data_IF_020239977066
#
_entry.id   IF_020239977066
#
_cell.length_a   1.000
_cell.length_b   1.000
_cell.length_c   1.000
_cell.angle_alpha   90.00
_cell.angle_beta   90.00
_cell.angle_gamma   90.00
#
_symmetry.space_group_name_H-M   'P 1'
#
loop_
_entity.id
_entity.type
_entity.pdbx_description
1 polymer ?
#
# COMPACT_ATOMS: atom_id res chain seq x y z
N UNK A 1 1.01 -18.81 -13.65
CA UNK A 1 2.14 -18.26 -13.34
C UNK A 1 2.19 -17.20 -12.29
N UNK A 2 0.96 -16.42 -12.14
CA UNK A 2 0.92 -15.93 -10.56
C UNK A 2 1.72 -16.94 -9.28
N UNK A 3 1.13 -17.78 -9.30
CA UNK A 3 1.56 -18.93 -7.89
C UNK A 3 3.19 -19.33 -8.35
N UNK A 4 3.91 -19.60 -9.62
CA UNK A 4 4.93 -19.73 -9.80
C UNK A 4 5.92 -18.58 -9.26
N UNK A 5 5.68 -17.59 -9.58
CA UNK A 5 6.04 -15.65 -9.39
C UNK A 5 5.97 -15.65 -7.79
N UNK A 6 4.89 -16.14 -7.15
CA UNK A 6 4.75 -16.03 -5.80
C UNK A 6 5.65 -16.42 -4.70
N UNK A 7 5.68 -17.92 -5.49
CA UNK A 7 7.01 -19.09 -4.97
C UNK A 7 8.53 -18.27 -4.94
N UNK A 8 8.40 -18.03 -6.12
CA UNK A 8 10.12 -17.66 -6.31
C UNK A 8 10.30 -16.30 -5.27
N UNK A 9 9.60 -15.42 -5.53
CA UNK A 9 10.01 -14.26 -4.88
C UNK A 9 9.73 -14.49 -3.32
N UNK A 10 8.96 -15.54 -2.97
CA UNK A 10 8.97 -15.66 -1.53
C UNK A 10 10.03 -16.60 -1.05
N UNK A 11 10.38 -17.50 -1.99
CA UNK A 11 11.38 -17.97 -1.95
C UNK A 11 13.19 -17.63 -1.54
N UNK A 12 13.02 -16.80 -1.94
CA UNK A 12 14.00 -15.54 -2.11
C UNK A 12 13.89 -14.78 -0.92
N UNK A 13 12.76 -14.49 0.08
CA UNK A 13 13.13 -13.64 1.14
C UNK A 13 11.78 -12.62 0.94
N UNK A 14 10.91 -12.53 -0.27
CA UNK A 14 10.25 -11.67 -0.52
C UNK A 14 8.72 -11.75 0.09
N UNK A 15 7.96 -10.52 0.53
CA UNK A 15 6.61 -10.98 0.81
C UNK A 15 5.41 -10.16 -0.56
N UNK A 16 4.68 -11.14 -0.41
CA UNK A 16 3.41 -10.90 -2.02
C UNK A 16 2.47 -10.59 -1.08
N UNK A 17 1.67 -9.63 -2.53
CA UNK A 17 0.61 -9.05 -1.99
C UNK A 17 -0.25 -9.07 -3.97
N UNK A 18 -1.56 -10.30 -3.75
CA UNK A 18 -2.30 -10.24 -4.21
C UNK A 18 -3.78 -9.80 -4.57
N UNK A 19 -3.61 -9.68 -5.39
CA UNK A 19 -5.22 -9.02 -5.90
C UNK A 19 -7.13 -10.13 -6.26
N UNK A 20 -7.19 -10.10 -5.49
CA UNK A 20 -8.34 -11.12 -5.73
C UNK A 20 -9.89 -10.88 -6.47
N UNK A 21 -10.10 -9.61 -6.63
CA UNK A 21 -11.08 -8.56 -6.68
C UNK A 21 -11.86 -9.22 -8.26
N UNK A 22 -10.91 -9.08 -9.22
CA UNK A 22 -11.56 -9.41 -9.98
C UNK A 22 -11.65 -11.26 -10.44
N UNK A 23 -11.70 -11.84 -9.51
CA UNK A 23 -12.26 -13.54 -9.32
C UNK A 23 -13.48 -13.64 -9.75
N UNK A 24 -14.20 -14.51 -10.67
CA UNK A 24 -15.00 -14.78 -10.25
C UNK A 24 -15.93 -15.07 -9.12
N UNK A 25 -16.77 -14.12 -8.77
CA UNK A 25 -17.45 -15.19 -7.24
C UNK A 25 -17.87 -16.65 -7.35
N UNK A 26 -18.40 -17.06 -5.98
CA UNK A 26 -18.77 -18.53 -6.21
C UNK A 26 -20.43 -18.58 -6.98
N UNK A 27 -20.32 -19.57 -7.39
CA UNK A 27 -21.60 -19.99 -8.10
C UNK A 27 -21.54 -18.91 -9.56
N UNK A 28 -20.76 -17.89 -9.81
CA UNK A 28 -20.90 -17.33 -11.41
C UNK A 28 -20.69 -18.49 -12.37
N UNK A 29 -21.06 -18.07 -13.75
CA UNK A 29 -20.95 -19.01 -15.00
C UNK A 29 -19.88 -18.95 -15.47
N UNK A 30 -19.18 -20.18 -16.18
CA UNK A 30 -18.30 -20.07 -16.87
C UNK A 30 -18.74 -21.33 -17.76
N UNK A 31 -18.31 -20.35 -19.44
CA UNK A 31 -18.83 -20.52 -20.81
C UNK A 31 -20.16 -21.15 -20.78
N UNK A 32 -21.34 -19.81 -19.82
CA UNK A 32 -22.29 -20.50 -20.58
C UNK A 32 -22.69 -21.27 -18.76
N UNK A 33 -22.23 -22.04 -18.50
CA UNK A 33 -23.13 -22.41 -17.43
C UNK A 33 -22.89 -21.99 -16.31
N UNK A 34 -24.37 -22.19 -15.53
CA UNK A 34 -24.17 -21.22 -13.65
C UNK A 34 -23.80 -22.45 -13.37
N UNK A 35 -23.45 -21.80 -12.04
CA UNK A 35 -23.08 -22.34 -10.86
C UNK A 35 -21.80 -23.12 -10.79
N UNK A 36 -20.98 -22.64 -12.17
CA UNK A 36 -19.57 -23.15 -11.87
C UNK A 36 -18.38 -23.10 -10.98
N UNK A 37 -18.20 -21.07 -11.42
CA UNK A 37 -17.11 -21.13 -10.64
C UNK A 37 -17.40 -21.08 -9.59
N UNK A 38 -15.77 -21.33 -8.55
CA UNK A 38 -15.64 -21.78 -7.27
C UNK A 38 -15.31 -20.60 -6.10
N UNK A 39 -15.24 -19.45 -6.92
CA UNK A 39 -14.90 -18.08 -5.88
C UNK A 39 -13.66 -18.34 -5.53
N UNK A 40 -13.01 -17.12 -4.66
CA UNK A 40 -11.87 -16.64 -4.71
C UNK A 40 -10.99 -17.99 -3.43
N UNK A 41 -12.11 -18.51 -2.24
CA UNK A 41 -11.48 -19.83 -1.40
C UNK A 41 -10.74 -20.68 -1.44
N UNK A 42 -10.95 -21.06 -3.11
CA UNK A 42 -10.04 -22.33 -3.53
C UNK A 42 -8.80 -22.02 -4.15
N UNK A 43 -8.72 -20.41 -4.57
CA UNK A 43 -7.45 -19.71 -5.09
C UNK A 43 -6.57 -19.31 -3.91
N UNK A 44 -7.36 -19.27 -2.53
CA UNK A 44 -6.74 -18.51 -1.27
C UNK A 44 -6.05 -19.88 -0.52
N UNK A 45 -6.73 -21.07 -0.67
CA UNK A 45 -5.91 -22.42 -0.30
C UNK A 45 -4.90 -22.53 -0.91
N UNK A 46 -4.73 -22.34 -2.34
CA UNK A 46 -3.96 -22.76 -3.28
C UNK A 46 -2.58 -22.25 -2.84
N UNK A 47 -2.39 -20.74 -2.68
CA UNK A 47 -1.70 -19.67 -2.15
C UNK A 47 -1.14 -20.24 -0.96
N UNK A 48 -2.12 -20.47 0.03
CA UNK A 48 -1.76 -20.43 1.47
C UNK A 48 -0.98 -22.20 0.90
N UNK A 49 -0.99 -22.90 0.66
CA UNK A 49 -0.39 -24.19 0.26
C UNK A 49 1.05 -23.22 -0.28
N UNK A 50 1.17 -22.76 -1.34
CA UNK A 50 2.25 -22.61 -2.00
C UNK A 50 3.28 -21.71 -1.41
N UNK A 51 3.15 -20.49 -0.79
CA UNK A 51 3.60 -19.85 0.45
C UNK A 51 4.20 -20.56 1.22
N UNK A 52 3.27 -21.69 2.28
CA UNK A 52 4.18 -22.56 3.23
C UNK A 52 5.13 -23.68 3.16
N UNK A 53 5.17 -23.85 1.23
CA UNK A 53 6.07 -24.70 0.35
C UNK A 53 7.05 -23.74 0.68
N UNK A 54 7.41 -22.92 0.43
CA UNK A 54 8.28 -21.82 -0.15
C UNK A 54 8.99 -21.83 1.55
N UNK A 55 9.33 -22.23 1.79
CA UNK A 55 10.47 -22.42 3.47
C UNK A 55 11.89 -21.74 3.19
N UNK A 56 12.51 -20.80 3.63
CA UNK A 56 13.61 -19.84 3.03
C UNK A 56 14.74 -20.47 3.99
N UNK A 57 14.95 -21.78 3.88
CA UNK A 57 15.80 -22.75 4.11
C UNK A 57 15.81 -22.98 5.48
N UNK A 58 14.77 -22.75 6.23
CA UNK A 58 14.39 -22.75 7.81
C UNK A 58 14.41 -21.48 8.44
N UNK A 59 14.93 -20.43 7.80
CA UNK A 59 14.85 -19.04 8.68
C UNK A 59 13.57 -18.22 8.87
N UNK A 60 13.18 -18.11 7.38
CA UNK A 60 11.48 -17.84 7.59
C UNK A 60 10.72 -18.38 6.69
N UNK A 61 9.61 -18.69 7.15
CA UNK A 61 8.28 -19.10 6.50
C UNK A 61 7.83 -18.19 5.19
N UNK A 62 7.61 -18.46 4.18
CA UNK A 62 7.03 -17.49 2.93
C UNK A 62 5.65 -16.91 3.21
N UNK A 63 6.13 -15.86 3.15
CA UNK A 63 4.55 -14.91 3.44
C UNK A 63 3.75 -14.49 2.14
N UNK A 64 2.50 -14.48 1.98
CA UNK A 64 1.88 -13.88 1.46
C UNK A 64 0.21 -13.34 2.08
N UNK A 65 -0.50 -12.14 0.98
CA UNK A 65 -1.36 -11.62 1.62
C UNK A 65 -2.05 -11.59 0.07
N UNK A 66 -3.60 -11.63 0.41
CA UNK A 66 -4.63 -11.56 -0.56
C UNK A 66 -5.53 -10.19 0.02
N UNK A 67 -6.15 -9.63 -1.53
CA UNK A 67 -6.94 -8.13 -0.66
C UNK A 67 -8.09 -8.67 -2.19
N UNK A 68 -9.43 -8.40 -1.24
CA UNK A 68 -10.54 -8.36 -1.15
C UNK A 68 -11.56 -7.19 -1.68
N UNK A 69 -11.77 -6.63 -2.83
CA UNK A 69 -13.11 -5.40 -2.64
C UNK A 69 -14.17 -5.44 -1.98
N UNK A 70 -14.61 -4.79 -0.73
CA UNK A 70 -15.48 -4.77 0.35
C UNK A 70 -16.88 -5.16 -0.47
N UNK A 71 -17.03 -5.08 -1.96
CA UNK A 71 -17.81 -5.10 -2.71
C UNK A 71 -17.80 -6.13 -3.71
N UNK A 72 -17.25 -6.95 -2.95
CA UNK A 72 -17.15 -8.40 -4.03
C UNK A 72 -18.10 -9.61 -3.23
N UNK A 73 -18.92 -10.15 -4.05
CA UNK A 73 -20.07 -10.98 -3.45
C UNK A 73 -19.56 -12.07 -2.51
N UNK A 74 -18.14 -12.57 -2.89
CA UNK A 74 -17.75 -13.36 -1.57
C UNK A 74 -17.05 -12.80 -0.45
N UNK A 75 -17.26 -11.66 -0.49
CA UNK A 75 -16.50 -11.12 0.54
C UNK A 75 -16.45 -11.42 1.97
N UNK A 76 -17.96 -11.86 2.35
CA UNK A 76 -18.44 -12.76 3.67
C UNK A 76 -17.69 -13.93 3.83
N UNK A 77 -17.57 -14.27 2.66
CA UNK A 77 -17.25 -15.86 2.97
C UNK A 77 -15.21 -15.40 3.35
N UNK A 78 -15.08 -14.59 2.42
CA UNK A 78 -13.72 -14.59 2.73
C UNK A 78 -13.06 -14.07 3.93
N UNK A 79 -14.18 -13.26 4.58
CA UNK A 79 -13.54 -12.66 6.33
C UNK A 79 -13.90 -14.02 7.02
N UNK A 80 -14.95 -15.08 6.96
CA UNK A 80 -14.96 -15.95 7.55
C UNK A 80 -13.84 -17.17 7.44
N UNK A 81 -12.97 -16.72 6.76
CA UNK A 81 -11.89 -17.66 6.48
C UNK A 81 -10.95 -18.10 7.64
N UNK A 82 -10.97 -16.70 8.15
CA UNK A 82 -10.48 -16.20 9.70
C UNK A 82 -10.83 -16.11 11.10
N UNK A 83 -12.38 -16.79 10.90
CA UNK A 83 -12.96 -17.41 12.09
C UNK A 83 -12.01 -18.48 13.07
N UNK A 84 -11.96 -18.28 14.65
CA UNK A 84 -11.33 -19.51 15.17
C UNK A 84 -12.14 -20.78 15.23
N UNK A 85 -13.83 -21.10 14.64
CA UNK A 85 -14.38 -21.95 14.21
C UNK A 85 -15.06 -22.05 13.01
N UNK A 86 -13.64 -21.67 11.87
CA UNK A 86 -13.84 -21.56 10.77
C UNK A 86 -13.67 -22.94 10.11
N UNK A 87 -14.80 -23.50 9.35
CA UNK A 87 -14.78 -25.38 8.65
C UNK A 87 -13.04 -25.28 8.41
N UNK A 88 -12.36 -26.48 8.65
CA UNK A 88 -10.80 -26.63 8.17
C UNK A 88 -11.00 -26.31 6.60
N UNK A 89 -11.97 -26.85 5.88
CA UNK A 89 -12.07 -27.17 4.30
C UNK A 89 -12.24 -25.79 3.96
N UNK A 90 -12.32 -24.18 4.58
CA UNK A 90 -11.90 -23.02 4.15
C UNK A 90 -11.42 -22.27 5.36
N UNK A 91 -10.91 -22.62 6.34
CA UNK A 91 -10.22 -22.08 7.07
C UNK A 91 -8.40 -21.68 6.58
N UNK A 92 -8.59 -20.44 6.79
CA UNK A 92 -6.64 -19.60 5.99
C UNK A 92 -6.29 -19.29 7.44
N UNK A 93 -4.85 -20.29 7.74
CA UNK A 93 -4.32 -19.92 8.39
C UNK A 93 -3.36 -18.99 8.48
N UNK A 94 -2.49 -19.30 7.72
CA UNK A 94 -0.70 -18.75 7.03
C UNK A 94 -1.25 -17.26 6.01
N UNK A 95 -2.09 -17.40 5.53
CA UNK A 95 -2.30 -16.11 4.84
C UNK A 95 -2.51 -14.68 5.32
N UNK A 96 -2.27 -13.76 4.78
CA UNK A 96 -2.93 -12.55 5.17
C UNK A 96 -3.84 -12.39 4.69
N UNK A 97 -5.09 -11.53 5.04
CA UNK A 97 -6.35 -10.84 4.12
C UNK A 97 -6.04 -9.56 4.59
N UNK A 98 -6.87 -8.92 3.34
CA UNK A 98 -6.90 -7.46 3.19
C UNK A 98 -8.11 -6.99 2.84
N UNK A 99 -8.76 -6.51 3.01
CA UNK A 99 -10.46 -5.66 2.54
C UNK A 99 -9.79 -4.08 2.01
N UNK A 100 -10.14 -4.23 0.60
CA UNK A 100 -10.16 -2.73 -0.09
C UNK A 100 -11.78 -2.43 0.09
N UNK A 101 -11.86 -1.37 0.75
CA UNK A 101 -12.86 -0.85 1.01
C UNK A 101 -12.93 0.56 0.76
N UNK A 102 -14.17 1.09 0.07
CA UNK A 102 -14.51 2.27 -0.99
C UNK A 102 -15.36 3.22 0.27
N UNK A 103 -15.03 4.39 0.10
CA UNK A 103 -15.35 5.76 0.91
C UNK A 103 -16.90 5.46 0.89
N UNK A 104 -17.79 5.41 -0.18
CA UNK A 104 -19.31 4.81 -0.72
C UNK A 104 -19.44 3.42 0.91
N UNK A 105 -18.92 2.65 0.84
CA UNK A 105 -19.34 2.18 2.12
C UNK A 105 -19.08 2.19 3.47
N UNK A 106 -18.34 3.22 3.72
CA UNK A 106 -18.52 4.01 5.39
C UNK A 106 -19.61 4.68 5.22
N UNK A 107 -19.99 5.74 4.42
CA UNK A 107 -21.14 6.34 4.47
C UNK A 107 -22.79 5.54 4.05
N UNK A 108 -22.60 4.55 3.59
CA UNK A 108 -23.67 3.38 3.68
C UNK A 108 -23.91 2.99 4.98
N UNK A 109 -22.83 2.74 6.04
CA UNK A 109 -22.42 1.72 7.16
C UNK A 109 -22.85 3.04 8.23
N UNK A 110 -22.61 4.12 8.14
CA UNK A 110 -23.17 5.33 8.74
C UNK A 110 -24.44 5.28 8.95
N UNK A 111 -25.23 5.43 7.59
CA UNK A 111 -26.83 5.82 7.24
C UNK A 111 -27.74 4.58 7.73
N UNK A 112 -26.64 3.36 8.12
CA UNK A 112 -27.03 1.70 8.52
C UNK A 112 -28.12 0.98 7.11
N UNK A 113 -27.36 1.96 6.07
CA UNK A 113 -28.30 1.06 4.63
C UNK A 113 -27.51 0.12 4.14
N UNK A 114 -28.24 -0.18 3.07
CA UNK A 114 -27.97 -1.96 3.20
C UNK A 114 -26.99 -1.46 1.41
N UNK A 115 -25.66 -2.07 1.52
CA UNK A 115 -24.59 -2.11 0.76
C UNK A 115 -24.77 -3.16 -0.69
N UNK A 116 -24.54 -3.10 -2.01
CA UNK A 116 -24.63 -4.09 -3.13
C UNK A 116 -23.11 -4.44 -3.13
N UNK A 117 -23.24 -5.83 -3.87
CA UNK A 117 -21.88 -6.52 -4.29
C UNK A 117 -22.39 -6.61 -5.33
N UNK A 118 -21.30 -6.59 -6.56
CA UNK A 118 -21.40 -6.68 -7.55
C UNK A 118 -20.46 -8.13 -8.09
N UNK A 119 -20.94 -8.71 -9.64
CA UNK A 119 -20.21 -9.68 -10.02
C UNK A 119 -19.18 -9.32 -10.57
N UNK A 120 -17.48 -9.17 -10.50
CA UNK A 120 -16.84 -8.81 -11.26
C UNK A 120 -17.13 -9.47 -12.98
N UNK A 121 -16.73 -10.42 -12.78
CA UNK A 121 -17.31 -10.63 -14.86
C UNK A 121 -18.51 -9.78 -15.16
N UNK A 122 -19.48 -9.46 -14.32
CA UNK A 122 -20.63 -9.06 -15.27
C UNK A 122 -20.32 -7.46 -15.41
N UNK A 123 -19.34 -6.61 -14.40
CA UNK A 123 -18.79 -5.51 -14.62
C UNK A 123 -18.06 -5.58 -15.36
N UNK A 124 -16.76 -6.37 -15.78
CA UNK A 124 -16.45 -6.23 -16.55
C UNK A 124 -16.89 -6.60 -17.82
N UNK A 125 -17.51 -7.21 -18.50
CA UNK A 125 -18.71 -7.31 -18.92
C UNK A 125 -19.46 -6.19 -19.90
N UNK A 126 -19.70 -5.28 -18.96
CA UNK A 126 -20.79 -4.31 -19.43
C UNK A 126 -20.27 -3.19 -19.64
N UNK A 127 -18.94 -2.97 -18.94
CA UNK A 127 -18.34 -1.46 -18.49
C UNK A 127 -16.62 -1.61 -19.62
N UNK A 128 -16.58 -3.15 -20.06
CA UNK A 128 -15.31 -3.46 -20.62
C UNK A 128 -14.10 -3.17 -20.20
N UNK A 129 -13.96 -3.16 -18.39
CA UNK A 129 -12.62 -3.07 -17.98
C UNK A 129 -12.82 -3.77 -16.26
N UNK A 130 -12.22 -3.86 -15.93
CA UNK A 130 -11.89 -4.67 -14.55
C UNK A 130 -12.43 -4.51 -13.23
N UNK A 131 -13.30 -4.79 -12.66
CA UNK A 131 -13.33 -4.23 -11.82
C UNK A 131 -13.02 -3.74 -10.70
N UNK A 132 -11.56 -3.86 -10.24
CA UNK A 132 -10.80 -3.17 -9.89
C UNK A 132 -10.55 -2.03 -10.34
N UNK A 133 -10.64 -1.61 -11.84
CA UNK A 133 -10.23 -0.41 -12.65
C UNK A 133 -11.57 0.90 -12.52
N UNK A 134 -12.84 0.06 -12.00
CA UNK A 134 -13.60 1.10 -11.46
C UNK A 134 -13.96 1.40 -10.07
N UNK A 135 -14.01 2.82 -9.85
CA UNK A 135 -14.17 2.81 -8.81
C UNK A 135 -15.90 3.30 -7.98
N UNK A 136 -15.65 2.18 -7.46
CA UNK A 136 -17.13 1.96 -6.64
C UNK A 136 -18.10 3.27 -6.19
N UNK A 137 -17.02 4.00 -5.34
CA UNK A 137 -17.78 5.23 -4.93
C UNK A 137 -18.02 6.08 -6.24
N UNK A 138 -17.88 6.10 -7.05
CA UNK A 138 -18.02 7.36 -8.09
C UNK A 138 -18.98 6.62 -9.20
N UNK A 139 -18.92 5.10 -9.26
CA UNK A 139 -20.06 4.63 -10.16
C UNK A 139 -21.05 3.40 -9.08
N UNK A 140 -21.48 4.09 -8.00
CA UNK A 140 -21.72 3.45 -7.16
C UNK A 140 -23.60 3.21 -7.62
N UNK A 141 -24.12 4.18 -8.08
CA UNK A 141 -25.50 4.38 -8.32
C UNK A 141 -26.04 3.34 -9.87
N UNK A 142 -24.93 3.89 -10.50
CA UNK A 142 -25.02 3.21 -12.14
C UNK A 142 -24.84 1.90 -12.20
N UNK A 143 -23.82 1.69 -11.57
CA UNK A 143 -23.76 -0.20 -10.63
C UNK A 143 -24.67 -1.04 -9.98
N UNK A 144 -25.80 -0.23 -9.55
CA UNK A 144 -26.54 -0.43 -8.32
C UNK A 144 -28.05 -1.06 -9.35
N UNK A 145 -28.58 0.28 -10.32
CA UNK A 145 -29.43 0.51 -10.98
C UNK A 145 -29.53 -0.31 -12.80
N UNK A 146 -27.74 -0.62 -12.58
CA UNK A 146 -27.74 -1.51 -14.28
C UNK A 146 -28.28 -3.10 -14.14
N UNK A 147 -29.26 -3.44 -14.87
CA UNK A 147 -29.90 -4.65 -14.72
C UNK A 147 -28.74 -6.01 -15.16
N UNK A 148 -28.19 -5.78 -16.04
CA UNK A 148 -26.84 -6.49 -16.51
C UNK A 148 -25.94 -7.00 -15.92
N UNK A 149 -25.84 -6.46 -14.49
CA UNK A 149 -25.08 -6.56 -13.10
C UNK A 149 -25.64 -7.31 -12.18
N UNK A 150 -25.15 -8.72 -12.23
CA UNK A 150 -25.63 -9.68 -11.35
C UNK A 150 -24.80 -8.82 -9.70
N UNK A 151 -25.65 -9.00 -8.85
CA UNK A 151 -25.71 -8.39 -7.45
C UNK A 151 -26.67 -8.75 -6.20
N UNK A 152 -26.05 -8.91 -5.20
CA UNK A 152 -26.29 -9.61 -4.02
C UNK A 152 -26.51 -7.78 -3.36
N UNK A 153 -27.35 -7.95 -1.87
CA UNK A 153 -26.98 -7.13 -0.95
C UNK A 153 -27.05 -7.47 0.28
N UNK A 154 -26.35 -6.99 1.02
CA UNK A 154 -25.85 -7.04 3.32
C UNK A 154 -26.24 -5.55 3.92
N UNK A 155 -26.59 -5.72 4.59
CA UNK A 155 -26.17 -4.60 5.14
C UNK A 155 -24.95 -4.10 6.10
N UNK A 156 -24.71 -2.61 5.23
CA UNK A 156 -23.45 -2.27 5.29
C UNK A 156 -22.91 -2.16 6.94
N UNK A 157 -23.73 -1.53 7.79
CA UNK A 157 -23.16 -1.88 8.95
C UNK A 157 -22.96 -3.53 10.00
N UNK A 158 -23.50 -4.35 9.75
CA UNK A 158 -23.25 -5.82 9.89
C UNK A 158 -22.53 -6.53 9.17
N UNK A 159 -21.82 -5.70 8.00
CA UNK A 159 -20.70 -5.93 7.44
C UNK A 159 -19.28 -5.04 8.39
N UNK A 160 -19.24 -4.19 9.10
CA UNK A 160 -18.17 -3.72 9.67
C UNK A 160 -18.18 -4.07 10.65
N UNK A 161 -19.42 -4.94 11.75
CA UNK A 161 -19.90 -5.52 12.98
C UNK A 161 -18.71 -6.52 12.87
N UNK A 162 -19.37 -7.25 11.45
CA UNK A 162 -18.38 -8.73 11.16
C UNK A 162 -16.88 -8.15 11.27
N UNK A 163 -16.71 -7.66 10.60
CA UNK A 163 -15.31 -7.11 9.97
C UNK A 163 -14.35 -7.23 11.07
N UNK A 164 -14.91 -6.12 12.29
CA UNK A 164 -14.84 -6.16 13.30
C UNK A 164 -14.41 -6.94 14.36
N UNK A 165 -15.11 -8.14 14.55
CA UNK A 165 -15.64 -9.23 15.09
C UNK A 165 -14.43 -9.90 14.47
N UNK A 166 -14.06 -10.49 13.80
CA UNK A 166 -12.85 -10.91 12.74
C UNK A 166 -11.57 -10.59 13.17
N UNK A 167 -11.06 -9.27 13.04
CA UNK A 167 -10.30 -8.20 13.10
C UNK A 167 -9.47 -8.98 14.87
N UNK A 168 -10.94 -8.94 15.90
CA UNK A 168 -10.75 -8.77 17.21
C UNK A 168 -10.08 -10.56 17.61
N UNK A 169 -10.65 -11.43 16.46
CA UNK A 169 -10.72 -12.60 16.91
C UNK A 169 -8.76 -13.29 16.02
N UNK A 170 -8.91 -12.32 14.96
CA UNK A 170 -7.82 -12.66 14.28
C UNK A 170 -6.58 -11.69 14.04
N UNK A 171 -6.64 -10.72 14.41
CA UNK A 171 -5.68 -9.47 13.94
C UNK A 171 -6.10 -9.04 12.40
N UNK A 172 -6.73 -10.02 11.46
CA UNK A 172 -6.88 -9.73 10.05
C UNK A 172 -8.67 -9.43 9.79
N UNK A 173 -8.96 -8.75 9.09
CA UNK A 173 -8.01 -8.52 7.86
C UNK A 173 -7.37 -7.00 8.10
N UNK A 174 -6.27 -6.66 7.17
CA UNK A 174 -6.01 -5.03 6.93
C UNK A 174 -7.19 -4.49 6.30
N UNK A 175 -7.35 -3.11 6.62
CA UNK A 175 -8.10 -1.88 6.10
C UNK A 175 -7.34 -1.15 5.16
N UNK A 176 -7.60 -1.77 3.51
CA UNK A 176 -7.57 -0.26 2.38
C UNK A 176 -8.21 0.80 2.59
N UNK A 177 -8.18 1.73 2.56
CA UNK A 177 -9.21 2.99 1.75
C UNK A 177 -8.73 2.81 0.77
N UNK A 178 -9.43 2.43 -0.10
CA UNK A 178 -9.84 2.83 -1.61
C UNK A 178 -9.41 3.71 -1.90
N UNK A 179 -10.16 4.88 -1.82
CA UNK A 179 -10.39 6.36 -2.32
C UNK A 179 -9.47 7.22 -2.07
N UNK A 180 -9.22 6.59 -0.23
CA UNK A 180 -7.69 7.69 -0.36
C UNK A 180 -6.76 7.53 -0.57
N UNK A 181 -6.17 6.39 -0.65
CA UNK A 181 -4.88 6.07 -1.50
C UNK A 181 -4.58 6.46 -2.61
N UNK A 182 -6.05 6.65 -3.68
CA UNK A 182 -6.16 6.77 -5.12
C UNK A 182 -5.90 8.40 -5.23
N UNK A 183 -6.64 8.99 -4.14
CA UNK A 183 -7.02 10.71 -4.33
C UNK A 183 -4.69 11.04 -3.98
N UNK A 184 -4.16 10.44 -2.91
CA UNK A 184 -2.78 10.63 -2.70
C UNK A 184 -2.06 9.57 -3.83
N UNK A 185 -2.75 8.72 -4.88
CA UNK A 185 -1.67 8.20 -5.85
C UNK A 185 -0.83 9.50 -6.97
N UNK A 186 0.57 9.28 -6.82
CA UNK A 186 1.77 10.11 -7.76
C UNK A 186 1.12 9.98 -9.24
N UNK A 187 0.92 8.33 -9.43
CA UNK A 187 1.08 8.15 -11.02
C UNK A 187 -0.37 7.74 -11.32
N UNK A 188 -1.46 8.70 -11.65
CA UNK A 188 -2.23 7.93 -12.09
C UNK A 188 -2.48 7.67 -13.55
N UNK A 189 -1.42 8.12 -14.14
CA UNK A 189 -1.27 7.36 -16.02
C UNK A 189 -0.68 6.42 -15.61
N UNK A 190 -0.37 5.71 -14.97
CA UNK A 190 -0.12 3.94 -14.59
C UNK A 190 -1.56 3.65 -14.60
N UNK A 191 -2.38 3.89 -13.70
CA UNK A 191 -3.32 3.28 -12.88
C UNK A 191 -4.05 3.34 -11.94
N UNK A 192 -4.77 2.37 -11.38
CA UNK A 192 -5.74 2.86 -9.85
C UNK A 192 -4.75 1.81 -8.86
N UNK A 193 -4.56 2.19 -7.90
CA UNK A 193 -3.86 1.22 -6.60
C UNK A 193 -5.04 0.52 -6.32
N UNK A 194 -5.02 -1.06 -6.66
CA UNK A 194 -6.08 -1.69 -6.02
C UNK A 194 -6.01 -2.69 -5.06
N UNK A 195 -4.43 -3.14 -4.60
CA UNK A 195 -4.02 -3.76 -3.25
C UNK A 195 -3.00 -3.15 -2.95
N UNK A 196 -2.76 -3.75 -1.90
CA UNK A 196 -1.30 -3.14 -1.37
C UNK A 196 0.01 -4.55 -1.28
N UNK A 197 0.78 -4.63 -0.26
CA UNK A 197 1.66 -5.37 -0.03
C UNK A 197 1.37 -7.06 1.07
N UNK A 198 2.51 -7.03 1.37
CA UNK A 198 2.14 -8.00 2.59
C UNK A 198 1.70 -7.92 3.88
N UNK A 199 2.21 -6.32 4.20
CA UNK A 199 2.11 -5.79 5.84
C UNK A 199 1.32 -4.42 5.11
N UNK A 200 0.76 -4.41 4.25
CA UNK A 200 -0.10 -3.29 3.75
C UNK A 200 0.13 -1.74 3.79
N UNK A 201 1.31 -1.55 3.66
CA UNK A 201 2.21 -0.16 3.75
C UNK A 201 2.40 0.31 2.26
N UNK A 202 2.29 -0.74 1.55
CA UNK A 202 2.68 -0.24 0.14
C UNK A 202 1.67 0.63 -0.64
N UNK A 203 1.08 1.22 -1.50
CA UNK A 203 0.01 1.88 -1.86
C UNK A 203 0.84 2.47 -3.57
N UNK A 204 0.90 1.55 -4.60
CA UNK A 204 1.16 2.02 -5.53
C UNK A 204 0.31 1.27 -7.05
N UNK A 205 0.04 2.14 -8.21
CA UNK A 205 -0.29 1.52 -9.33
C UNK A 205 0.27 0.73 -9.94
N UNK A 206 -0.29 -0.62 -10.44
CA UNK A 206 0.15 -1.45 -11.27
C UNK A 206 -0.63 -1.65 -12.71
N UNK A 207 -0.24 -2.77 -13.76
CA UNK A 207 -0.65 -2.70 -14.44
C UNK A 207 -1.02 -4.33 -14.74
N UNK A 208 -1.74 -4.86 -15.05
CA UNK A 208 -1.70 -6.61 -15.21
C UNK A 208 -1.17 -7.05 -16.17
N UNK A 209 -0.82 -7.93 -16.32
CA UNK A 209 -0.29 -8.79 -17.34
C UNK A 209 -1.13 -9.46 -18.30
N UNK A 210 -0.67 -9.69 -19.93
CA UNK A 210 -1.67 -10.44 -20.29
C UNK A 210 -1.01 -11.53 -21.07
N UNK A 211 -1.49 -13.13 -21.01
CA UNK A 211 -0.93 -14.10 -21.65
C UNK A 211 -1.56 -14.64 -22.75
N UNK A 212 -1.08 -15.55 -23.31
CA UNK A 212 -1.39 -16.72 -24.10
C UNK A 212 -1.73 -18.08 -23.58
N UNK A 213 -2.34 -19.08 -24.17
CA UNK A 213 -3.38 -20.14 -23.53
C UNK A 213 -2.15 -21.08 -22.89
N UNK A 214 -0.91 -20.89 -23.20
CA UNK A 214 0.12 -21.51 -23.19
C UNK A 214 0.99 -21.01 -21.92
N UNK A 215 0.46 -19.47 -21.18
CA UNK A 215 0.98 -19.00 -20.43
C UNK A 215 2.42 -18.21 -20.48
N UNK A 216 2.92 -17.94 -21.90
CA UNK A 216 3.49 -16.82 -22.11
C UNK A 216 2.56 -15.48 -22.00
N UNK A 217 3.56 -14.72 -22.09
CA UNK A 217 3.39 -12.98 -22.08
C UNK A 217 2.93 -12.76 -23.37
N UNK A 218 1.78 -12.22 -23.51
CA UNK A 218 1.21 -11.54 -24.63
C UNK A 218 1.41 -10.45 -24.96
N UNK A 219 1.70 -9.36 -23.32
CA UNK A 219 2.13 -8.26 -23.00
C UNK A 219 2.30 -8.11 -21.47
N UNK A 220 3.38 -7.66 -21.64
CA UNK A 220 4.36 -7.92 -19.71
C UNK A 220 3.83 -6.72 -19.57
N UNK A 221 2.96 -6.90 -17.93
CA UNK A 221 2.32 -5.66 -17.50
C UNK A 221 3.61 -4.77 -16.30
N UNK A 222 3.25 -4.05 -15.22
CA UNK A 222 4.04 -3.43 -14.51
C UNK A 222 3.59 -3.84 -13.20
N UNK A 223 4.26 -4.74 -12.21
CA UNK A 223 4.23 -5.53 -11.15
C UNK A 223 5.06 -4.61 -10.16
N UNK A 224 4.77 -4.38 -8.81
CA UNK A 224 4.96 -3.42 -7.66
C UNK A 224 6.41 -4.17 -6.99
N UNK A 225 7.35 -3.43 -6.69
CA UNK A 225 8.64 -3.59 -5.92
C UNK A 225 8.88 -2.58 -5.30
N UNK A 226 9.10 -3.04 -3.83
CA UNK A 226 9.31 -1.68 -2.87
C UNK A 226 10.78 -1.73 -2.33
N UNK A 227 11.53 -1.19 -2.09
CA UNK A 227 13.15 -1.00 -0.96
C UNK A 227 12.57 -0.43 -0.21
N UNK A 228 12.30 -1.13 1.22
CA UNK A 228 12.00 -1.01 2.33
C UNK A 228 13.24 -0.17 3.03
N UNK A 229 13.68 0.81 3.88
CA UNK A 229 14.27 1.48 4.93
C UNK A 229 13.70 2.20 5.99
N UNK A 230 14.36 2.38 7.25
CA UNK A 230 13.70 3.29 8.40
C UNK A 230 14.42 4.09 8.69
N UNK A 231 14.24 5.56 9.17
CA UNK A 231 14.87 6.39 10.21
C UNK A 231 14.27 6.00 11.09
N UNK A 232 15.54 6.22 12.49
CA UNK A 232 14.86 6.14 13.66
C UNK A 232 14.75 7.69 14.37
N UNK A 233 13.90 7.87 14.36
CA UNK A 233 13.02 8.80 14.85
C UNK A 233 14.31 9.68 16.18
N UNK A 234 14.03 9.13 16.75
CA UNK A 234 15.25 9.31 18.00
C UNK A 234 16.52 9.93 17.93
N UNK A 235 17.40 9.07 16.89
CA UNK A 235 18.63 9.49 16.54
C UNK A 235 18.51 10.54 15.46
N UNK A 236 17.42 10.63 14.82
CA UNK A 236 17.14 12.01 13.90
C UNK A 236 17.11 13.55 14.73
N UNK A 237 16.17 12.98 15.89
CA UNK A 237 15.60 14.44 16.55
C UNK A 237 16.84 14.65 17.11
N UNK A 238 18.38 14.48 17.42
CA UNK A 238 19.24 14.22 17.79
C UNK A 238 20.80 15.09 16.73
N UNK A 239 19.97 14.88 15.61
CA UNK A 239 20.96 16.20 14.89
C UNK A 239 20.95 17.31 15.24
N UNK A 240 21.95 18.58 15.19
CA UNK A 240 21.53 19.78 15.55
C UNK A 240 21.31 20.77 14.59
N UNK A 241 21.50 20.31 13.71
CA UNK A 241 21.49 21.47 12.32
C UNK A 241 20.62 20.64 11.11
N UNK A 242 19.86 21.69 10.29
CA UNK A 242 19.33 21.46 9.23
C UNK A 242 20.03 20.27 8.44
N UNK A 243 21.53 20.87 8.17
CA UNK A 243 22.42 20.43 7.03
C UNK A 243 22.31 18.70 7.53
N UNK A 244 22.95 18.31 8.81
CA UNK A 244 23.31 17.06 9.12
C UNK A 244 21.83 16.24 9.30
N UNK A 245 20.76 16.77 9.32
CA UNK A 245 19.03 16.03 9.05
C UNK A 245 19.39 15.86 7.86
N UNK A 246 18.91 17.04 6.93
CA UNK A 246 18.92 16.67 5.45
C UNK A 246 20.10 15.87 4.95
N UNK A 247 21.06 15.86 5.31
CA UNK A 247 22.31 14.58 4.77
C UNK A 247 22.21 13.19 5.19
N UNK A 248 21.32 13.54 6.76
CA UNK A 248 21.04 11.73 6.88
C UNK A 248 19.58 11.35 5.37
N UNK A 249 19.07 11.99 5.92
CA UNK A 249 17.76 11.82 4.95
C UNK A 249 18.28 11.72 3.19
N UNK A 250 19.16 12.36 2.88
CA UNK A 250 19.67 12.00 1.30
C UNK A 250 20.83 10.86 1.25
N UNK A 251 21.38 10.27 2.50
CA UNK A 251 22.57 9.31 2.51
C UNK A 251 21.28 7.76 2.32
N UNK A 252 20.14 8.26 3.57
CA UNK A 252 18.67 6.91 3.26
C UNK A 252 18.49 6.49 2.05
N UNK A 253 18.35 7.77 0.99
CA UNK A 253 17.70 7.82 -0.15
C UNK A 253 18.50 7.07 -1.17
N UNK A 254 20.04 7.88 -0.67
CA UNK A 254 21.17 7.04 -2.03
C UNK A 254 20.88 5.62 -2.02
N UNK A 255 21.07 5.25 -0.28
CA UNK A 255 21.28 4.14 -0.44
C UNK A 255 20.16 2.71 -1.06
N UNK A 256 19.08 3.14 -0.93
CA UNK A 256 17.78 2.92 -1.38
C UNK A 256 17.53 2.90 -2.53
N UNK A 257 17.46 3.56 -3.38
CA UNK A 257 17.98 4.16 -5.00
C UNK A 257 19.03 3.53 -5.06
N UNK A 258 20.24 3.18 -5.20
CA UNK A 258 21.36 2.25 -5.20
C UNK A 258 20.91 0.74 -5.53
N UNK A 259 19.95 0.31 -4.20
CA UNK A 259 19.29 -1.00 -4.09
C UNK A 259 18.48 -1.14 -5.69
N UNK A 260 17.16 -0.27 -5.45
CA UNK A 260 15.99 -0.43 -6.98
C UNK A 260 16.61 -0.74 -8.20
N UNK A 261 18.14 0.20 -7.95
CA UNK A 261 18.38 -0.05 -9.56
C UNK A 261 19.00 -0.82 -9.86
N UNK A 262 20.07 -1.46 -8.73
CA UNK A 262 20.92 -2.65 -8.59
C UNK A 262 20.13 -3.89 -8.45
N UNK A 263 18.76 -4.17 -8.34
CA UNK A 263 18.06 -5.42 -8.26
C UNK A 263 18.00 -5.80 -9.54
N UNK A 264 17.99 -7.37 -9.54
CA UNK A 264 17.75 -7.46 -10.89
C UNK A 264 16.97 -8.67 -10.70
N UNK A 265 15.05 -8.88 -11.58
CA UNK A 265 14.74 -9.87 -11.16
C UNK A 265 14.18 -10.65 -12.52
N UNK A 266 15.38 -11.20 -12.70
CA UNK A 266 15.06 -12.45 -13.91
C UNK A 266 13.74 -13.11 -14.07
N UNK A 267 13.62 -13.95 -12.83
CA UNK A 267 12.54 -14.70 -12.39
C UNK A 267 11.03 -14.27 -13.06
N UNK A 268 10.58 -13.10 -12.16
CA UNK A 268 9.84 -12.31 -12.63
C UNK A 268 9.49 -10.79 -13.32
N UNK A 269 9.65 -10.93 -14.79
CA UNK A 269 9.74 -9.89 -15.47
C UNK A 269 8.79 -8.99 -15.64
N UNK A 270 7.53 -9.06 -14.62
CA UNK A 270 6.35 -7.96 -14.78
C UNK A 270 7.16 -7.30 -13.67
N UNK A 271 7.54 -7.53 -12.12
CA UNK A 271 8.17 -7.66 -11.23
C UNK A 271 9.14 -6.21 -11.54
N UNK A 272 9.93 -6.93 -12.27
CA UNK A 272 11.94 -6.05 -13.01
C UNK A 272 10.95 -5.07 -14.03
N UNK A 273 10.19 -4.87 -15.01
CA UNK A 273 9.80 -3.88 -15.42
C UNK A 273 9.13 -2.93 -14.37
N UNK A 274 8.19 -3.04 -13.57
CA UNK A 274 7.58 -1.99 -12.69
C UNK A 274 8.54 -1.69 -11.66
N UNK A 275 9.49 -2.26 -11.53
CA UNK A 275 10.69 -1.49 -10.47
C UNK A 275 11.49 -0.47 -11.39
N UNK A 276 12.12 -1.20 -12.70
CA UNK A 276 12.45 -0.27 -13.58
C UNK A 276 12.00 1.29 -14.03
N UNK A 277 10.57 1.25 -14.28
CA UNK A 277 9.94 1.98 -14.54
C UNK A 277 9.52 3.16 -13.51
N UNK A 278 9.13 2.82 -12.33
CA UNK A 278 8.41 3.08 -10.92
C UNK A 278 9.86 3.66 -10.29
N UNK A 279 10.90 2.66 -10.24
CA UNK A 279 12.23 2.92 -9.39
C UNK A 279 11.73 3.61 -8.19
N UNK A 280 10.72 2.86 -7.80
CA UNK A 280 9.94 3.23 -5.95
C UNK A 280 10.84 2.85 -5.05
N UNK A 281 11.24 3.73 -3.94
CA UNK A 281 11.50 3.78 -3.15
C UNK A 281 10.33 3.73 -1.55
N UNK A 282 10.56 3.06 -0.17
CA UNK A 282 9.90 3.18 0.79
C UNK A 282 11.02 3.19 2.17
N UNK A 283 11.49 4.73 2.20
CA UNK A 283 11.76 5.39 3.50
C UNK A 283 11.21 5.57 4.44
N UNK A 284 10.89 4.67 5.57
CA UNK A 284 10.05 4.62 6.48
C UNK A 284 10.68 5.10 7.96
N UNK A 285 9.66 5.37 8.93
CA UNK A 285 10.17 5.49 10.10
C UNK A 285 10.11 4.50 11.43
N UNK A 286 11.12 4.30 12.52
CA UNK A 286 11.08 3.66 13.29
C UNK A 286 11.23 4.35 14.67
N UNK A 287 11.12 3.54 15.71
CA UNK A 287 11.00 4.41 17.35
C UNK A 287 10.68 6.00 17.52
N UNK A 288 8.63 5.93 17.15
CA UNK A 288 8.21 7.06 17.19
C UNK A 288 7.61 7.18 19.15
N UNK A 289 7.24 5.55 19.37
CA UNK A 289 6.81 5.76 21.03
C UNK A 289 8.25 5.75 22.08
N UNK A 290 9.24 5.31 21.77
CA UNK A 290 10.58 5.48 22.20
C UNK A 290 11.25 7.16 22.54
N UNK A 291 10.59 7.55 21.41
CA UNK A 291 11.40 8.57 21.03
C UNK A 291 10.45 9.74 21.70
N UNK A 292 9.24 9.82 21.67
CA UNK A 292 8.14 10.63 22.86
C UNK A 292 8.23 10.24 23.99
N UNK A 293 8.76 9.11 24.40
CA UNK A 293 9.27 8.41 25.77
C UNK A 293 10.46 9.48 26.41
N UNK A 294 11.03 9.44 25.54
CA UNK A 294 12.78 10.19 26.23
C UNK A 294 12.28 11.54 26.26
N UNK A 295 11.16 12.02 25.47
CA UNK A 295 10.72 13.73 25.42
C UNK A 295 9.95 13.95 27.10
N UNK A 296 8.92 12.95 27.20
CA UNK A 296 8.03 13.07 28.38
C UNK A 296 6.48 13.14 27.72
N UNK A 297 6.22 12.97 26.42
CA UNK A 297 5.31 13.17 25.56
C UNK A 297 4.28 12.19 25.69
N UNK A 298 3.50 12.04 26.04
CA UNK A 298 2.23 10.96 25.80
C UNK A 298 2.03 10.56 24.38
N UNK A 299 1.72 9.47 24.06
CA UNK A 299 1.74 9.04 22.63
C UNK A 299 0.13 9.65 22.07
N UNK A 300 -0.68 9.92 22.82
CA UNK A 300 -1.85 9.83 22.14
C UNK A 300 -2.66 11.99 22.46
N UNK A 301 -1.52 12.51 22.64
CA UNK A 301 -1.54 13.75 22.90
C UNK A 301 -1.17 14.79 21.62
N UNK A 302 -1.95 15.86 21.73
CA UNK A 302 -1.97 16.63 20.34
C UNK A 302 -0.64 16.95 20.05
N UNK A 303 0.31 17.20 20.89
CA UNK A 303 1.85 17.61 20.85
C UNK A 303 2.65 16.60 20.06
N UNK A 304 1.92 15.21 20.86
CA UNK A 304 2.75 14.29 19.49
C UNK A 304 2.38 14.16 18.28
N UNK A 305 0.91 14.42 17.95
CA UNK A 305 1.11 14.61 16.89
C UNK A 305 1.42 15.63 16.39
N UNK A 306 1.62 16.54 16.16
CA UNK A 306 2.24 18.31 16.05
C UNK A 306 3.40 18.05 15.68
N UNK A 307 4.45 17.29 16.56
CA UNK A 307 5.88 17.06 16.43
C UNK A 307 5.93 16.09 15.41
N UNK A 308 5.28 14.73 15.27
CA UNK A 308 5.35 13.86 14.31
C UNK A 308 5.00 14.12 12.90
N UNK A 309 3.79 15.18 12.87
CA UNK A 309 4.01 15.98 11.67
C UNK A 309 4.84 16.78 10.95
N UNK A 310 5.43 17.76 11.76
CA UNK A 310 6.41 18.64 11.65
C UNK A 310 7.66 17.57 11.06
N UNK A 311 8.03 16.72 11.99
CA UNK A 311 9.07 15.53 11.45
C UNK A 311 9.06 15.34 10.10
N UNK A 312 7.60 14.41 9.92
CA UNK A 312 7.44 13.70 8.23
C UNK A 312 7.31 14.52 7.38
N UNK A 313 6.85 15.78 7.65
CA UNK A 313 6.75 17.07 6.62
C UNK A 313 8.69 17.37 6.22
N UNK A 314 9.34 17.43 7.08
CA UNK A 314 10.72 17.91 6.94
C UNK A 314 11.69 16.61 6.07
N UNK A 315 11.15 15.71 6.69
CA UNK A 315 11.83 14.12 5.42
C UNK A 315 11.35 13.81 4.37
N UNK A 316 9.52 14.30 4.19
CA UNK A 316 9.26 14.76 2.95
C UNK A 316 9.86 15.15 1.83
N UNK A 317 9.96 16.63 2.71
CA UNK A 317 10.57 17.87 1.96
C UNK A 317 12.46 17.67 0.88
N UNK A 318 12.80 16.87 2.51
CA UNK A 318 14.18 16.37 2.04
C UNK A 318 14.55 15.30 0.93
N UNK A 319 13.50 14.41 0.88
CA UNK A 319 13.46 12.89 0.00
C UNK A 319 13.19 13.39 -1.09
N UNK A 320 12.09 14.62 -1.26
CA UNK A 320 11.33 15.00 -2.99
C UNK A 320 12.96 15.73 -3.57
N UNK A 321 14.06 16.66 -2.44
CA UNK A 321 14.59 17.21 -3.24
C UNK A 321 16.00 16.49 -3.79
N UNK A 322 16.01 14.94 -2.90
CA UNK A 322 16.91 14.39 -3.19
C UNK A 322 16.35 13.58 -4.50
N UNK A 323 15.64 13.19 -4.57
CA UNK A 323 14.76 12.62 -6.24
C UNK A 323 14.69 13.95 -7.03
N UNK A 324 14.86 14.92 -6.55
CA UNK A 324 15.36 16.00 -7.91
C UNK A 324 16.76 15.89 -8.44
N UNK A 325 17.41 15.84 -7.52
CA UNK A 325 19.19 15.75 -7.73
C UNK A 325 19.55 14.92 -8.22
N UNK A 326 18.91 13.92 -8.32
CA UNK A 326 19.26 12.67 -8.15
C UNK A 326 18.72 12.34 -10.02
N UNK A 327 17.93 12.86 -10.44
CA UNK A 327 17.59 13.13 -11.68
C UNK A 327 19.14 13.49 -12.46
N UNK A 328 19.68 14.04 -12.45
CA UNK A 328 20.95 14.64 -12.91
C UNK A 328 21.86 13.04 -13.57
N UNK A 329 22.08 12.19 -12.40
CA UNK A 329 22.95 10.92 -12.55
C UNK A 329 21.74 9.60 -13.10
N UNK A 330 20.66 9.84 -13.02
CA UNK A 330 19.55 8.79 -13.25
C UNK A 330 18.35 8.58 -14.29
N UNK A 331 18.23 10.47 -14.54
CA UNK A 331 16.98 10.42 -15.27
C UNK A 331 15.71 10.53 -14.48
N UNK A 332 14.99 11.13 -15.57
CA UNK A 332 13.38 11.01 -14.65
C UNK A 332 13.24 9.43 -14.13
N UNK A 333 11.95 8.94 -13.83
CA UNK A 333 11.78 7.51 -13.39
C UNK A 333 10.71 7.42 -15.24
N UNK A 334 10.79 5.80 -14.98
CA UNK A 334 9.82 5.99 -16.43
C UNK A 334 8.55 5.83 -16.91
N UNK A 335 7.70 5.96 -15.63
CA UNK A 335 6.52 6.70 -15.80
C UNK A 335 6.29 7.89 -15.20
N UNK A 336 6.64 9.20 -15.66
CA UNK A 336 6.82 10.29 -15.62
C UNK A 336 5.99 11.29 -15.98
N UNK A 337 6.12 11.02 -17.21
CA UNK A 337 5.28 11.80 -18.63
C UNK A 337 3.56 11.56 -17.77
N UNK A 338 2.97 12.42 -17.87
CA UNK A 338 1.27 12.35 -16.81
C UNK A 338 1.35 11.93 -15.74
N UNK A 339 2.58 11.77 -14.63
CA UNK A 339 2.22 11.81 -13.66
C UNK A 339 1.82 13.35 -12.55
N UNK A 340 1.55 12.93 -11.57
CA UNK A 340 1.24 14.24 -10.71
C UNK A 340 2.52 15.12 -10.52
N UNK A 341 4.00 14.42 -10.57
CA UNK A 341 5.15 14.76 -10.47
C UNK A 341 5.14 15.68 -11.80
N UNK A 342 4.61 15.34 -12.52
CA UNK A 342 5.04 16.48 -14.24
C UNK A 342 4.21 17.45 -14.08
N UNK A 343 3.11 17.80 -13.77
CA UNK A 343 1.97 18.66 -13.82
C UNK A 343 2.10 19.94 -12.51
N UNK A 344 2.64 18.90 -11.30
CA UNK A 344 3.31 19.66 -10.00
C UNK A 344 2.34 19.42 -8.82
N UNK A 345 0.52 18.55 -9.41
CA UNK A 345 -0.15 18.75 -8.35
C UNK A 345 0.01 17.85 -7.29
N UNK A 346 0.89 16.97 -7.15
CA UNK A 346 1.39 16.09 -5.67
C UNK A 346 2.02 17.33 -5.09
N UNK A 347 2.79 18.03 -5.36
CA UNK A 347 3.68 18.90 -4.62
C UNK A 347 2.40 20.32 -4.13
N UNK A 348 1.34 20.23 -5.39
CA UNK A 348 0.42 21.27 -4.87
C UNK A 348 -0.46 20.31 -3.03
N UNK A 349 -0.53 19.46 -3.27
CA UNK A 349 -1.05 18.55 -2.15
C UNK A 349 -0.25 18.68 -0.96
N UNK A 350 0.78 18.77 -1.02
CA UNK A 350 1.98 18.51 -0.10
C UNK A 350 2.09 19.92 0.52
N UNK A 351 1.87 20.75 -0.14
CA UNK A 351 2.08 22.41 0.21
C UNK A 351 0.52 22.44 0.86
N UNK A 352 -0.54 21.76 0.57
CA UNK A 352 -1.57 22.67 1.50
C UNK A 352 -1.39 21.64 2.48
N UNK A 353 -0.97 20.55 2.70
CA UNK A 353 -1.22 19.98 4.18
C UNK A 353 0.43 20.46 5.13
N UNK A 354 1.30 21.07 4.56
CA UNK A 354 1.78 21.95 5.08
C UNK A 354 1.68 22.71 6.05
N UNK A 355 0.16 23.93 5.70
CA UNK A 355 -0.40 24.44 6.23
C UNK A 355 -1.12 24.16 7.71
N UNK A 356 -0.65 22.54 8.10
CA UNK A 356 -1.42 22.06 9.54
C UNK A 356 0.08 21.82 10.15
N UNK A 357 1.31 22.05 9.40
CA UNK A 357 2.51 22.03 10.07
C UNK A 357 2.90 23.03 11.45
N UNK A 358 2.99 22.54 12.27
CA UNK A 358 3.58 23.75 13.30
C UNK A 358 5.09 24.33 13.11
N UNK A 359 5.54 25.29 12.57
CA UNK A 359 6.77 26.18 11.88
C UNK A 359 7.31 25.59 13.51
N UNK A 360 6.88 25.93 14.58
CA UNK A 360 8.03 25.65 15.74
C UNK A 360 8.58 24.04 15.89
N UNK A 361 8.01 23.40 15.23
CA UNK A 361 8.67 21.85 15.94
C UNK A 361 9.61 21.95 13.99
N UNK A 362 9.45 22.49 12.70
CA UNK A 362 10.49 21.76 12.16
C UNK A 362 11.52 22.51 11.54
N UNK A 363 12.33 21.75 10.97
CA UNK A 363 13.19 21.96 11.01
C UNK A 363 13.92 23.34 9.51
N UNK A 364 12.46 23.19 8.56
CA UNK A 364 12.84 24.76 7.47
C UNK A 364 12.35 25.59 8.13
N UNK A 365 11.81 25.86 8.93
CA UNK A 365 11.55 27.34 10.07
C UNK A 365 12.96 27.96 9.62
N UNK A 366 12.91 29.24 8.75
CA UNK A 366 13.54 30.20 9.10
C UNK A 366 13.13 31.13 9.62
N UNK A 367 14.00 32.60 10.42
CA UNK A 367 13.83 33.78 10.78
C UNK A 367 13.39 34.88 9.57
N UNK A 368 13.05 34.60 8.63
CA UNK A 368 12.49 35.27 7.46
C UNK A 368 11.47 34.87 7.26
N UNK A 369 10.64 33.56 7.21
CA UNK A 369 9.34 33.32 6.81
C UNK A 369 9.20 32.00 7.87
N UNK A 370 7.81 32.50 7.84
CA UNK A 370 6.91 31.42 9.23
C UNK A 370 6.17 30.64 8.02
N UNK A 371 5.41 31.18 6.50
CA UNK A 371 5.41 29.98 5.53
C UNK A 371 5.97 29.26 5.07
N UNK A 372 5.89 28.02 5.22
CA UNK A 372 6.76 26.81 5.09
C UNK A 372 6.18 26.68 3.85
N UNK A 373 5.26 27.38 2.94
CA UNK A 373 4.73 26.76 1.75
C UNK A 373 5.49 27.57 0.80
N UNK A 374 6.42 28.42 1.06
CA UNK A 374 7.22 28.97 0.18
C UNK A 374 8.57 27.60 0.01
N UNK A 375 8.58 27.18 0.93
CA UNK A 375 9.94 25.82 0.44
C UNK A 375 9.27 25.02 -0.86
N UNK A 376 7.87 24.57 -0.71
CA UNK A 376 7.34 23.68 -1.48
C UNK A 376 7.24 24.52 -2.84
N UNK A 377 6.54 25.75 -3.17
CA UNK A 377 6.93 26.37 -4.33
C UNK A 377 7.88 26.15 -5.08
N UNK A 378 9.50 26.40 -4.64
CA UNK A 378 10.78 25.71 -4.76
C UNK A 378 10.77 24.87 -5.95
N UNK A 379 10.39 23.41 -4.29
CA UNK A 379 10.41 22.25 -5.22
C UNK A 379 9.52 21.79 -6.41
N UNK A 380 8.34 22.80 -6.32
CA UNK A 380 7.41 22.36 -7.56
C UNK A 380 7.86 22.88 -9.16
N UNK A 381 8.96 24.17 -8.78
CA UNK A 381 9.69 24.58 -9.71
C UNK A 381 10.17 23.58 -10.57
N UNK A 382 11.43 23.20 -9.64
CA UNK A 382 12.24 22.62 -9.62
C UNK A 382 11.83 20.71 -10.71
N UNK A 383 10.58 20.03 -9.53
CA UNK A 383 10.60 18.76 -9.91
C UNK A 383 9.86 19.01 -11.59
N UNK A 384 8.81 20.23 -11.74
CA UNK A 384 8.70 20.35 -12.93
C UNK A 384 9.47 20.69 -14.07
N UNK A 385 10.85 21.41 -13.68
CA UNK A 385 11.70 21.57 -14.62
C UNK A 385 12.73 20.20 -15.26
N UNK A 386 13.13 19.57 -13.69
CA UNK A 386 14.26 18.31 -13.82
C UNK A 386 13.45 16.73 -13.60
N UNK A 387 12.28 17.53 -13.10
CA UNK A 387 11.87 15.45 -13.16
C UNK A 387 12.27 15.11 -11.59
N UNK A 388 11.49 13.92 -11.44
CA UNK A 388 11.76 13.13 -10.59
C UNK A 388 12.14 11.63 -10.75
N UNK A 389 13.53 11.09 -10.02
CA UNK A 389 13.96 9.82 -9.68
C UNK A 389 13.21 8.69 -9.96
N UNK A 390 12.28 9.11 -8.93
CA UNK A 390 11.76 8.20 -8.46
C UNK A 390 9.76 8.46 -8.35
N UNK A 391 9.49 7.37 -8.37
CA UNK A 391 7.78 7.52 -8.54
C UNK A 391 7.28 7.71 -6.94
N UNK A 392 7.67 6.61 -5.89
CA UNK A 392 7.16 6.80 -4.64
C UNK A 392 8.75 6.83 -3.58
N UNK A 393 8.32 7.57 -2.46
CA UNK A 393 9.95 7.80 -1.86
C UNK A 393 9.00 7.20 -0.39
N UNK A 394 8.33 6.72 0.28
CA UNK A 394 7.88 7.02 1.60
C UNK A 394 7.13 5.16 1.59
N UNK A 395 7.08 5.10 2.45
CA UNK A 395 6.66 3.80 3.12
C UNK A 395 6.91 3.58 4.65
N UNK A 396 5.86 3.19 5.65
CA UNK A 396 5.92 2.73 6.74
C UNK A 396 5.75 1.58 7.49
N UNK A 397 6.91 0.97 7.12
CA UNK A 397 7.02 -0.70 7.17
C UNK A 397 6.90 -0.72 8.69
N UNK A 398 6.70 -2.16 9.08
CA UNK A 398 6.81 -2.46 10.57
C UNK A 398 7.63 -2.32 11.32
N UNK A 399 9.10 -2.40 10.88
CA UNK A 399 10.04 -2.97 11.04
C UNK A 399 10.55 -3.92 12.74
N UNK A 400 9.95 -4.96 12.17
CA UNK A 400 9.94 -5.89 13.63
C UNK A 400 11.34 -6.06 13.91
N UNK A 401 11.71 -6.76 13.22
CA UNK A 401 13.84 -7.62 13.23
C UNK A 401 14.87 -6.35 13.05
N UNK A 402 14.41 -4.91 12.46
CA UNK A 402 15.42 -3.80 12.86
C UNK A 402 15.40 -3.23 13.96
N UNK A 403 14.67 -3.43 14.24
CA UNK A 403 13.80 -2.27 15.61
C UNK A 403 14.31 -2.77 17.02
N UNK A 404 14.93 -4.39 16.66
CA UNK A 404 15.91 -4.75 17.98
C UNK A 404 16.98 -4.56 17.75
N UNK A 405 18.05 -4.63 16.98
CA UNK A 405 19.20 -4.27 16.24
C UNK A 405 19.20 -2.92 17.23
N UNK A 406 18.43 -2.18 16.46
CA UNK A 406 18.68 -0.35 16.48
C UNK A 406 18.01 -0.22 18.52
N UNK A 407 18.06 -1.21 19.05
CA UNK A 407 17.78 -1.10 20.72
C UNK A 407 16.43 0.15 20.61
N UNK A 408 14.95 -0.31 19.84
CA UNK A 408 13.76 1.14 19.59
C UNK A 408 12.98 0.34 19.54
N UNK A 409 11.91 1.12 19.83
CA UNK A 409 10.54 0.58 19.09
C UNK A 409 10.10 0.48 17.80
N UNK A 410 9.22 -0.49 17.39
CA UNK A 410 8.99 -0.88 15.92
C UNK A 410 7.98 0.31 15.58
N UNK A 411 8.62 0.83 14.20
CA UNK A 411 7.46 1.50 13.28
C UNK A 411 7.19 2.52 13.90
N UNK A 412 5.82 3.16 14.44
CA UNK A 412 4.97 4.20 14.75
C UNK A 412 4.12 3.88 15.59
N UNK A 413 4.02 2.57 16.21
CA UNK A 413 3.20 2.15 16.42
C UNK A 413 3.74 2.32 18.00
N UNK A 414 2.42 2.49 19.25
CA UNK A 414 2.63 2.52 20.36
C UNK A 414 2.97 1.05 21.16
N UNK A 415 3.78 1.12 22.57
CA UNK A 415 4.40 -0.08 22.88
C UNK A 415 3.14 -0.12 23.60
N UNK A 416 2.52 -1.84 23.92
CA UNK A 416 1.35 -2.25 24.09
C UNK A 416 1.63 -2.33 25.83
N UNK A 417 2.81 -2.80 25.73
CA UNK A 417 3.18 -3.89 27.22
C UNK A 417 4.96 -3.69 27.45
N UNK A 418 5.09 -3.77 28.74
CA UNK A 418 6.66 -3.30 29.02
C UNK A 418 7.32 -4.54 28.81
N UNK A 419 6.85 -6.05 28.39
CA UNK A 419 7.75 -7.12 27.98
C UNK A 419 7.03 -8.03 27.08
N UNK A 420 7.33 -7.92 25.78
CA UNK A 420 6.77 -8.94 24.51
C UNK A 420 7.65 -10.14 24.68
N UNK A 421 6.21 -11.20 24.78
CA UNK A 421 7.22 -12.54 24.68
C UNK A 421 6.67 -12.73 23.04
N UNK A 422 7.66 -13.47 22.89
CA UNK A 422 7.67 -14.14 21.34
C UNK A 422 8.60 -15.42 20.76
#
# INVERSE_FOLDING_TARGET
RMVTDSLQLSERGGGVGIALTNIRESGAPIKKFEGQASGVIPIMKMLEDAFSYANQLGQRQGAGAVYLNAHHPDIMRFLDTKRENADEKIRIKTLSLGVVVPDITFELARENRDMYLFSPYDVERVYGKPFTDISVTEHYNDLVNDERIRKTKINARKFFQTLAEIQFESGYPYIMFEDTVNRANPAPNVGRIISSNLCSEIMQPQVASTFKENGEFVEEGQDISCNLGSLNIAKMQQLDTQYEFSNAVQVAYKFLNRVAKSTEMKSSPSVAKGNHLARAIGLGQMNLHGWLISEGIPYDSEEARERFRAYMHDVTYFLIGASIDQVQIDGRFGNYSGSRWEDGSMIDALAEESKKVNPEYSRLRSPFTEDLTDYWNGLKWEAKNDGMANQHLQAIPPTGSISYINNSTASIHPVTAPIEIR
#
